data_IF_374820328037
#
_entry.id   IF_374820328037
#
_cell.length_a   1.000
_cell.length_b   1.000
_cell.length_c   1.000
_cell.angle_alpha   90.00
_cell.angle_beta   90.00
_cell.angle_gamma   90.00
#
_symmetry.space_group_name_H-M   'P 1'
#
loop_
_entity.id
_entity.type
_entity.pdbx_description
1 polymer ?
#
# COMPACT_ATOMS: atom_id res chain seq x y z
N UNK A 1 3.72 13.62 20.02
CA UNK A 1 2.84 11.88 20.10
C UNK A 1 1.39 11.73 18.86
N UNK A 2 1.05 13.03 18.60
CA UNK A 2 -0.21 12.85 17.84
C UNK A 2 0.25 12.71 16.26
N UNK A 3 1.47 13.08 15.46
CA UNK A 3 1.79 13.11 14.01
C UNK A 3 1.96 11.50 14.23
N UNK A 4 2.92 10.80 14.58
CA UNK A 4 3.31 9.38 14.08
C UNK A 4 1.78 8.95 13.62
N UNK A 5 0.91 8.51 14.75
CA UNK A 5 -0.72 7.84 14.19
C UNK A 5 -1.41 8.50 13.05
N UNK A 6 -1.32 9.46 12.49
CA UNK A 6 -1.88 10.49 11.43
C UNK A 6 -1.06 9.90 10.24
N UNK A 7 0.36 9.72 10.24
CA UNK A 7 1.41 9.03 9.61
C UNK A 7 1.23 7.95 9.30
N UNK A 8 0.68 7.21 9.98
CA UNK A 8 0.59 5.41 10.55
C UNK A 8 -1.00 5.44 9.19
N UNK A 9 -1.57 6.56 9.75
CA UNK A 9 -2.71 5.90 9.40
C UNK A 9 -3.02 6.26 7.30
N UNK A 10 -2.25 7.21 7.36
CA UNK A 10 -2.36 7.61 6.12
C UNK A 10 -1.57 7.04 4.69
N UNK A 11 -0.71 5.89 5.78
CA UNK A 11 0.00 4.83 4.65
C UNK A 11 -0.75 3.67 4.81
N UNK A 12 -1.89 3.14 5.68
CA UNK A 12 -2.30 1.96 5.22
C UNK A 12 -2.98 2.37 4.64
N UNK A 13 -3.78 3.81 4.48
CA UNK A 13 -4.84 4.11 3.79
C UNK A 13 -4.43 4.06 2.10
N UNK A 14 -2.88 4.23 2.01
CA UNK A 14 -2.60 4.78 0.54
C UNK A 14 -2.26 2.91 0.38
N UNK A 15 -1.42 2.45 1.55
CA UNK A 15 -1.41 1.06 0.77
C UNK A 15 -2.69 -0.14 0.71
N UNK A 16 -3.43 0.67 0.94
CA UNK A 16 -5.02 -0.70 0.78
C UNK A 16 -5.82 0.35 -0.95
N UNK A 17 -4.69 1.55 -0.91
CA UNK A 17 -6.24 1.90 -2.10
C UNK A 17 -4.72 1.30 -3.34
N UNK A 18 -3.27 1.33 -3.56
CA UNK A 18 -2.99 0.67 -4.43
C UNK A 18 -3.35 -0.73 -4.64
N UNK A 19 -3.63 -1.43 -3.21
CA UNK A 19 -3.68 -2.76 -3.55
C UNK A 19 -4.81 -3.11 -4.42
N UNK A 20 -6.30 -1.98 -4.29
CA UNK A 20 -7.11 -1.69 -5.02
C UNK A 20 -7.11 -1.55 -6.47
N UNK A 21 -6.62 -0.79 -6.48
CA UNK A 21 -5.57 -0.27 -8.04
C UNK A 21 -5.12 -1.69 -8.48
N UNK A 22 -4.40 -2.54 -8.38
CA UNK A 22 -3.23 -3.61 -8.23
C UNK A 22 -4.58 -4.40 -8.89
N UNK A 23 -5.57 -5.14 -8.19
CA UNK A 23 -6.89 -5.71 -8.09
C UNK A 23 -7.38 -5.44 -9.51
N UNK A 24 -7.56 -3.99 -9.79
CA UNK A 24 -8.63 -3.44 -10.73
C UNK A 24 -7.69 -3.09 -12.14
N UNK A 25 -6.26 -3.30 -12.19
CA UNK A 25 -5.47 -3.38 -13.16
C UNK A 25 -5.24 -4.86 -13.72
N UNK A 26 -5.40 -5.57 -12.67
CA UNK A 26 -5.23 -6.92 -12.84
C UNK A 26 -6.74 -7.43 -14.41
N UNK A 27 -7.61 -7.17 -13.81
CA UNK A 27 -9.09 -7.45 -14.71
C UNK A 27 -9.13 -6.50 -15.67
N UNK A 28 -8.64 -5.27 -15.56
CA UNK A 28 -8.38 -4.58 -17.08
C UNK A 28 -7.62 -5.60 -17.89
N UNK A 29 -6.90 -6.34 -17.77
CA UNK A 29 -5.68 -7.05 -18.71
C UNK A 29 -4.43 -6.11 -18.47
N UNK A 30 -4.19 -4.65 -18.12
CA UNK A 30 -2.91 -4.03 -18.03
C UNK A 30 -1.91 -4.07 -17.00
N UNK A 31 -1.34 -5.38 -17.18
CA UNK A 31 -0.65 -5.87 -16.61
C UNK A 31 0.85 -5.64 -16.00
N UNK A 32 1.63 -3.98 -16.76
CA UNK A 32 2.61 -3.10 -16.62
C UNK A 32 2.22 -2.29 -15.14
N UNK A 33 1.07 -2.27 -15.26
CA UNK A 33 0.04 -0.94 -14.32
C UNK A 33 0.19 -2.12 -13.24
N UNK A 34 -0.54 -3.16 -13.28
CA UNK A 34 -0.95 -3.76 -12.06
C UNK A 34 0.58 -4.74 -11.80
N UNK A 35 1.21 -4.95 -12.17
CA UNK A 35 2.62 -5.01 -11.41
C UNK A 35 3.34 -4.01 -10.92
N UNK A 36 3.21 -2.77 -11.36
CA UNK A 36 3.97 -1.66 -10.70
C UNK A 36 3.31 -1.66 -9.45
N UNK A 37 1.73 -1.51 -9.78
CA UNK A 37 0.98 -1.11 -7.99
C UNK A 37 1.21 -2.14 -7.02
N UNK A 38 1.15 -3.58 -7.40
CA UNK A 38 1.28 -4.61 -6.48
C UNK A 38 3.17 -4.59 -6.03
N UNK A 39 3.88 -4.27 -6.84
CA UNK A 39 5.29 -3.77 -6.15
C UNK A 39 5.23 -2.63 -5.36
N UNK A 40 4.96 -1.79 -5.82
CA UNK A 40 4.85 0.04 -4.79
C UNK A 40 4.11 -0.69 -3.41
N UNK A 41 2.56 -1.19 -3.81
CA UNK A 41 1.24 -1.48 -2.72
C UNK A 41 2.10 -2.62 -2.17
N UNK A 42 2.67 -3.63 -2.72
CA UNK A 42 3.19 -4.61 -1.47
C UNK A 42 4.32 -3.93 -1.06
N UNK A 43 5.30 -3.13 -0.94
CA UNK A 43 6.34 -2.79 -0.56
C UNK A 43 5.90 -1.41 0.36
N UNK A 44 4.92 -0.80 0.36
CA UNK A 44 4.57 0.46 1.17
C UNK A 44 3.74 -0.34 2.34
N UNK A 45 2.81 -1.86 2.30
CA UNK A 45 2.56 -2.24 3.06
C UNK A 45 3.10 -3.28 3.67
N UNK A 46 4.58 -3.32 3.12
CA UNK A 46 5.60 -4.56 4.41
C UNK A 46 6.15 -3.41 5.17
N UNK A 47 6.27 -1.97 4.69
CA UNK A 47 6.93 -0.93 5.29
C UNK A 47 6.26 -0.19 6.30
N UNK A 48 4.63 -0.31 6.57
CA UNK A 48 3.82 0.14 7.37
C UNK A 48 3.84 -0.83 8.44
N UNK A 49 3.44 -2.09 8.06
CA UNK A 49 3.50 -3.40 8.96
C UNK A 49 5.07 -3.50 9.49
N UNK A 50 6.44 -3.46 9.03
CA UNK A 50 7.50 -3.07 10.05
C UNK A 50 7.25 -1.94 10.96
N UNK A 51 6.60 -0.68 10.94
CA UNK A 51 6.74 0.22 11.08
C UNK A 51 5.59 -0.06 12.79
N UNK A 52 4.40 -0.61 12.26
CA UNK A 52 3.67 -1.37 13.17
C UNK A 52 4.05 -2.42 14.37
N UNK A 53 5.11 -2.96 13.31
CA UNK A 53 5.53 -4.41 14.37
C UNK A 53 6.61 -3.95 15.18
N UNK A 54 7.26 -2.60 15.17
CA UNK A 54 8.48 -2.48 15.96
C UNK A 54 8.23 -1.46 17.05
N UNK A 55 6.70 -1.56 16.87
CA UNK A 55 5.85 -0.99 18.78
C UNK A 55 5.51 -2.32 19.06
#
# INVERSE_FOLDING_TARGET
MKQRHALGLLFTFLGVALALIAVAAVDAGQWPVALGAAVVGGWLLTTAYQALRRR
#
